data_IF_433868259024
#
_entry.id   IF_433868259024
#
_cell.length_a   1.000
_cell.length_b   1.000
_cell.length_c   1.000
_cell.angle_alpha   90.00
_cell.angle_beta   90.00
_cell.angle_gamma   90.00
#
_symmetry.space_group_name_H-M   'P 1'
#
loop_
_entity.id
_entity.type
_entity.pdbx_description
1 polymer ?
#
# COMPACT_ATOMS: atom_id res chain seq x y z
N UNK A 1 -20.30 1.74 -8.95
CA UNK A 1 -19.37 1.31 -9.50
C UNK A 1 -18.11 0.50 -8.57
N UNK A 2 -18.62 -0.43 -7.94
CA UNK A 2 -17.62 -1.59 -6.70
C UNK A 2 -16.48 -1.66 -7.41
N UNK A 3 -15.60 -1.03 -7.01
CA UNK A 3 -14.06 -0.42 -7.20
C UNK A 3 -13.30 -1.36 -6.96
N UNK A 4 -13.37 -2.92 -7.01
CA UNK A 4 -12.39 -4.24 -6.25
C UNK A 4 -10.78 -3.74 -6.12
N UNK A 5 -10.81 -3.37 -5.09
CA UNK A 5 -9.15 -3.02 -4.83
C UNK A 5 -8.45 -4.39 -4.57
N UNK A 6 -7.20 -4.58 -4.86
CA UNK A 6 -6.42 -5.39 -5.11
C UNK A 6 -4.73 -5.11 -4.59
N UNK A 7 -4.15 -6.13 -4.54
CA UNK A 7 -3.26 -6.14 -3.77
C UNK A 7 -2.12 -5.59 -5.24
N UNK A 8 -1.57 -4.38 -4.99
CA UNK A 8 -0.32 -3.47 -6.00
C UNK A 8 -1.11 -2.33 -7.16
N UNK A 9 -2.68 -2.41 -6.57
CA UNK A 9 -3.30 -1.09 -6.36
C UNK A 9 -2.86 0.20 -6.18
N UNK A 10 -2.41 0.98 -6.63
CA UNK A 10 -2.05 2.68 -6.25
C UNK A 10 -3.57 3.64 -5.25
N UNK A 11 -3.09 3.76 -4.40
CA UNK A 11 -4.46 4.54 -3.58
C UNK A 11 -4.36 5.78 -2.83
N UNK A 12 -5.26 6.59 -2.19
CA UNK A 12 -4.85 8.26 -1.97
C UNK A 12 -5.13 8.33 -0.60
N UNK A 13 -4.20 8.10 0.23
CA UNK A 13 -4.65 8.46 1.74
C UNK A 13 -4.68 9.78 2.38
N UNK A 14 -5.58 10.58 2.44
CA UNK A 14 -5.13 12.40 3.31
C UNK A 14 -3.45 12.96 2.00
N UNK A 15 -4.17 12.94 0.99
CA UNK A 15 -3.46 13.41 -0.10
C UNK A 15 -1.85 12.30 -0.47
N UNK A 16 -1.57 11.79 0.50
CA UNK A 16 -0.48 10.61 -0.17
C UNK A 16 -0.67 9.66 -0.92
N UNK A 17 0.12 9.07 -1.50
CA UNK A 17 0.04 8.17 -2.59
C UNK A 17 0.63 6.98 -1.68
N UNK A 18 -0.21 5.98 -1.77
CA UNK A 18 0.20 4.58 -1.21
C UNK A 18 0.02 3.23 -2.04
N UNK A 19 0.29 2.51 -2.12
CA UNK A 19 0.58 1.03 -2.85
C UNK A 19 -0.29 0.03 -1.67
N UNK A 20 -1.09 -0.73 -2.23
CA UNK A 20 -1.89 -1.87 -1.04
C UNK A 20 -0.80 -3.21 -1.48
N UNK A 21 -0.30 -3.65 -0.33
CA UNK A 21 0.45 -4.75 0.24
C UNK A 21 -0.42 -5.75 0.25
N UNK A 22 -1.26 -6.03 0.55
CA UNK A 22 -1.94 -7.33 1.47
C UNK A 22 -3.74 -6.72 1.39
N UNK A 23 -4.38 -7.61 1.51
CA UNK A 23 -6.37 -7.20 2.15
C UNK A 23 -6.28 -8.45 2.85
N UNK A 24 -7.63 -8.27 3.33
CA UNK A 24 -8.04 -9.44 4.13
C UNK A 24 -8.99 -10.34 3.94
N UNK A 25 -8.86 -11.38 4.09
CA UNK A 25 -9.86 -12.83 3.97
C UNK A 25 -9.06 -14.29 3.87
N UNK A 26 -9.53 -15.46 3.69
CA UNK A 26 -8.89 -16.57 3.75
C UNK A 26 -8.15 -17.03 2.71
N UNK A 27 -7.65 -15.92 1.45
CA UNK A 27 -6.58 -16.11 0.79
C UNK A 27 -5.55 -14.91 1.15
N UNK A 28 -5.84 -13.84 1.77
CA UNK A 28 -5.03 -12.58 2.01
C UNK A 28 -4.41 -12.58 3.04
N UNK A 29 -4.12 -11.62 4.33
CA UNK A 29 -3.57 -11.96 5.54
C UNK A 29 -4.26 -12.01 6.77
N UNK A 30 -4.83 -13.48 7.28
CA UNK A 30 -5.68 -13.32 8.50
C UNK A 30 -4.89 -12.32 9.65
N UNK A 31 -3.96 -11.43 9.72
CA UNK A 31 -3.80 -10.70 10.72
C UNK A 31 -4.40 -8.62 10.12
N UNK A 32 -5.35 -9.14 8.82
CA UNK A 32 -6.05 -7.56 8.23
C UNK A 32 -7.76 -8.13 8.77
N UNK A 33 -8.33 -6.93 9.09
CA UNK A 33 -9.47 -7.29 9.37
C UNK A 33 -10.46 -7.09 7.92
N UNK A 34 -11.70 -7.98 7.56
CA UNK A 34 -12.21 -7.77 6.71
C UNK A 34 -12.43 -6.06 5.90
N UNK A 35 -12.53 -5.13 6.61
CA UNK A 35 -12.76 -3.57 6.02
C UNK A 35 -11.61 -2.73 5.56
N UNK A 36 -10.41 -3.52 6.34
CA UNK A 36 -9.19 -2.73 5.87
C UNK A 36 -8.27 -3.24 5.00
N UNK A 37 -7.22 -2.52 4.43
CA UNK A 37 -6.08 -2.70 3.62
C UNK A 37 -4.91 -2.23 4.35
N UNK A 38 -4.27 -3.60 3.93
CA UNK A 38 -2.29 -2.84 4.52
C UNK A 38 -1.91 -2.29 3.29
N UNK A 39 -0.89 -1.12 3.90
CA UNK A 39 -0.61 0.12 2.20
C UNK A 39 1.03 0.06 2.68
N UNK A 40 1.82 0.79 1.77
CA UNK A 40 2.91 0.95 2.16
C UNK A 40 2.89 2.53 1.07
N UNK A 41 3.36 3.34 1.86
CA UNK A 41 3.22 4.79 1.84
C UNK A 41 4.67 5.07 0.51
N UNK A 42 5.74 3.95 0.99
CA UNK A 42 6.70 4.67 0.12
C UNK A 42 7.50 4.96 1.67
N UNK A 43 8.93 4.57 1.02
CA UNK A 43 9.97 4.60 2.23
C UNK A 43 11.44 5.75 2.00
N UNK A 44 11.77 6.63 2.64
CA UNK A 44 12.12 7.95 2.82
C UNK A 44 13.70 7.94 1.90
N UNK A 45 13.70 7.22 0.68
CA UNK A 45 14.85 7.43 0.11
C UNK A 45 15.00 6.34 -1.43
N UNK A 46 14.18 7.77 -2.50
CA UNK A 46 14.29 7.34 -3.75
C UNK A 46 15.65 7.04 -4.33
N UNK A 47 16.90 7.49 -3.76
CA UNK A 47 18.09 6.99 -4.05
C UNK A 47 18.71 6.79 -2.92
N UNK A 48 18.61 6.13 -2.56
CA UNK A 48 19.65 5.85 -0.63
C UNK A 48 20.35 4.52 -1.12
N UNK A 49 21.58 4.81 -0.98
CA UNK A 49 22.44 3.63 -0.52
C UNK A 49 21.97 2.70 -0.07
N UNK A 50 22.16 1.49 -0.07
CA UNK A 50 21.66 0.65 1.22
C UNK A 50 22.32 0.85 2.44
N UNK A 51 21.63 1.03 3.49
CA UNK A 51 22.49 1.40 4.57
C UNK A 51 22.32 0.13 5.00
N UNK A 52 23.75 -0.34 5.39
CA UNK A 52 24.30 -1.34 5.76
C UNK A 52 23.29 -2.58 6.88
N UNK A 53 23.62 -4.09 6.59
CA UNK A 53 22.87 -4.98 7.02
C UNK A 53 21.61 -4.85 7.85
N UNK A 54 21.36 -4.08 8.50
CA UNK A 54 19.40 -3.93 8.91
C UNK A 54 18.85 -3.59 8.57
N UNK A 55 17.89 -4.76 7.77
CA UNK A 55 16.82 -5.19 6.87
C UNK A 55 16.01 -4.26 7.53
N UNK A 56 16.20 -2.91 5.98
CA UNK A 56 15.13 -2.36 5.87
C UNK A 56 13.31 -3.22 5.49
N UNK A 57 12.28 -3.05 7.10
CA UNK A 57 11.25 -3.19 6.64
C UNK A 57 10.24 -2.09 6.73
N UNK A 58 9.75 -2.06 5.04
CA UNK A 58 8.66 -0.88 4.96
C UNK A 58 7.79 -1.08 6.10
N UNK A 59 7.68 0.11 6.40
CA UNK A 59 6.53 0.84 7.55
C UNK A 59 5.09 0.22 6.55
N UNK A 60 4.21 -0.68 6.86
CA UNK A 60 3.08 -1.39 6.74
C UNK A 60 1.82 -0.76 7.37
N UNK A 61 0.82 0.01 7.01
CA UNK A 61 -0.17 0.39 7.69
C UNK A 61 -1.33 -0.01 7.50
N UNK A 62 -2.19 -0.59 8.54
CA UNK A 62 -3.57 -1.02 8.05
C UNK A 62 -4.74 -0.15 8.73
N UNK A 63 -5.65 0.26 7.52
CA UNK A 63 -6.23 1.15 7.72
C UNK A 63 -7.26 0.88 6.87
N UNK A 64 -8.74 1.06 7.43
CA UNK A 64 -10.52 0.79 6.49
C UNK A 64 -10.12 1.41 5.36
N UNK A 65 -10.71 0.42 4.28
CA UNK A 65 -10.79 0.82 2.99
C UNK A 65 -11.64 1.80 3.03
N UNK A 66 -12.68 2.54 3.48
CA UNK A 66 -13.55 3.55 3.21
C UNK A 66 -12.53 5.15 3.18
N UNK A 67 -11.36 5.29 3.52
CA UNK A 67 -10.72 6.59 3.76
C UNK A 67 -9.88 6.50 2.50
N UNK A 68 -9.94 5.53 1.71
CA UNK A 68 -8.98 5.37 0.79
C UNK A 68 -9.35 5.93 -0.49
N UNK A 69 -9.26 6.87 -1.49
CA UNK A 69 -9.58 7.41 -2.78
C UNK A 69 -8.65 6.27 -3.99
N UNK A 70 -9.53 5.93 -5.07
CA UNK A 70 -8.58 5.29 -6.29
C UNK A 70 -8.00 6.52 -6.40
N UNK A 71 -6.80 5.99 -6.88
CA UNK A 71 -5.82 6.98 -8.24
C UNK A 71 -5.69 5.92 -9.24
N UNK A 72 -5.37 6.91 -10.58
CA UNK A 72 -4.91 6.12 -11.64
C UNK A 72 -3.74 5.64 -11.38
N UNK A 73 -2.96 4.50 -12.27
CA UNK A 73 -1.79 4.01 -12.62
C UNK A 73 -0.76 5.23 -12.78
N UNK A 74 0.21 5.01 -12.03
CA UNK A 74 1.35 5.84 -12.54
C UNK A 74 1.37 5.72 -13.78
N UNK A 75 2.29 6.83 -14.67
CA UNK A 75 2.40 6.62 -16.06
C UNK A 75 4.37 5.88 -15.93
N UNK A 76 4.19 4.91 -16.74
CA UNK A 76 5.56 4.47 -16.68
C UNK A 76 6.73 5.55 -17.99
N UNK A 77 7.38 6.45 -17.44
CA UNK A 77 8.05 6.75 -18.41
C UNK A 77 9.29 6.66 -18.95
N UNK A 78 9.73 5.58 -20.06
CA UNK A 78 10.97 5.13 -20.01
C UNK A 78 12.13 6.11 -20.96
#
# INVERSE_FOLDING_TARGET
MESNIQVGDFLEFDGLLCIVVALAGPYGDEDIPEEHIAVWFGGNDPAGKPVEEERFKPAIWIIPQEYFKKTPRPEVLH
#
